data_IF_238114394268
#
_entry.id   IF_238114394268
#
_cell.length_a   1.000
_cell.length_b   1.000
_cell.length_c   1.000
_cell.angle_alpha   90.00
_cell.angle_beta   90.00
_cell.angle_gamma   90.00
#
_symmetry.space_group_name_H-M   'P 1'
#
loop_
_entity.id
_entity.type
_entity.pdbx_description
1 polymer ?
#
# COMPACT_ATOMS: atom_id res chain seq x y z
N UNK A 1 -6.76 10.99 62.14
CA UNK A 1 -7.44 12.15 61.00
C UNK A 1 -6.02 12.49 59.86
N UNK A 2 -4.93 12.15 60.55
CA UNK A 2 -3.86 12.71 59.46
C UNK A 2 -3.34 11.91 58.21
N UNK A 3 -3.99 10.54 58.74
CA UNK A 3 -3.22 9.50 57.27
C UNK A 3 -3.90 9.60 56.32
N UNK A 4 -5.43 10.21 56.21
CA UNK A 4 -6.32 10.04 55.14
C UNK A 4 -6.03 10.67 54.48
N UNK A 5 -5.67 12.10 54.55
CA UNK A 5 -5.43 13.31 54.06
C UNK A 5 -4.16 13.56 53.37
N UNK A 6 -3.32 13.01 53.83
CA UNK A 6 -1.72 12.64 52.97
C UNK A 6 -1.76 11.49 52.00
N UNK A 7 -2.81 10.85 51.87
CA UNK A 7 -3.30 9.68 51.08
C UNK A 7 -3.98 10.67 49.69
N UNK A 8 -4.72 11.75 50.48
CA UNK A 8 -5.51 12.17 49.47
C UNK A 8 -4.97 12.89 48.31
N UNK A 9 -4.10 13.77 49.24
CA UNK A 9 -2.98 14.86 48.35
C UNK A 9 -1.65 13.71 47.63
N UNK A 10 -1.43 12.72 48.11
CA UNK A 10 -0.14 12.11 47.26
C UNK A 10 -1.13 11.26 45.83
N UNK A 11 -2.46 11.07 45.89
CA UNK A 11 -3.25 10.79 44.72
C UNK A 11 -3.73 11.97 44.10
N UNK A 12 -4.24 13.03 44.45
CA UNK A 12 -4.16 14.25 43.55
C UNK A 12 -3.26 15.00 42.34
N UNK A 13 -2.00 14.98 43.42
CA UNK A 13 -0.21 14.57 42.85
C UNK A 13 -0.24 14.13 41.56
N UNK A 14 -0.30 12.78 41.71
CA UNK A 14 0.02 11.42 40.55
C UNK A 14 -1.22 11.89 39.67
N UNK A 15 -2.36 12.40 40.01
CA UNK A 15 -3.27 12.57 39.06
C UNK A 15 -2.72 13.60 37.51
N UNK A 16 -2.67 14.95 38.81
CA UNK A 16 -2.38 16.10 38.56
C UNK A 16 -0.76 15.88 37.22
N UNK A 17 0.47 15.34 37.99
CA UNK A 17 1.46 14.64 37.27
C UNK A 17 1.26 13.95 35.86
N UNK A 18 0.58 12.97 35.93
CA UNK A 18 -0.11 12.24 34.61
C UNK A 18 -0.99 12.99 33.78
N UNK A 19 -1.98 13.89 34.30
CA UNK A 19 -2.64 15.01 33.21
C UNK A 19 -1.27 15.84 32.52
N UNK A 20 -0.22 16.85 33.38
CA UNK A 20 0.81 17.30 32.86
C UNK A 20 1.72 16.41 31.68
N UNK A 21 2.09 15.30 31.68
CA UNK A 21 2.59 14.65 30.82
C UNK A 21 2.08 13.94 29.65
N UNK A 22 0.34 14.27 29.84
CA UNK A 22 -0.29 13.64 29.00
C UNK A 22 -0.19 14.75 27.91
N UNK A 23 -0.63 16.36 28.87
CA UNK A 23 -0.64 17.56 27.65
C UNK A 23 0.90 17.59 27.07
N UNK A 24 1.82 17.65 27.52
CA UNK A 24 3.05 17.40 27.03
C UNK A 24 3.55 16.52 26.07
N UNK A 25 3.06 15.05 26.37
CA UNK A 25 2.71 13.92 24.90
C UNK A 25 1.70 14.96 23.89
N UNK A 26 0.54 15.42 23.93
CA UNK A 26 0.01 16.04 22.70
C UNK A 26 0.59 17.34 22.45
N UNK A 27 0.73 18.15 23.13
CA UNK A 27 1.45 19.36 22.37
C UNK A 27 2.72 18.77 21.58
N UNK A 28 3.36 18.15 22.23
CA UNK A 28 4.96 17.59 21.21
C UNK A 28 4.46 16.99 20.33
N UNK A 29 3.26 15.74 20.13
CA UNK A 29 2.74 15.13 18.99
C UNK A 29 1.97 16.24 17.77
N UNK A 30 1.90 17.87 18.37
CA UNK A 30 1.12 18.14 17.43
C UNK A 30 2.10 19.11 16.65
N UNK A 31 3.13 19.71 17.73
CA UNK A 31 4.29 20.05 17.45
C UNK A 31 5.06 19.51 15.61
N UNK A 32 5.09 18.17 16.36
CA UNK A 32 5.60 17.41 14.97
C UNK A 32 4.66 16.80 14.30
N UNK A 33 3.59 17.06 14.53
CA UNK A 33 3.07 17.05 12.87
C UNK A 33 2.33 18.35 11.87
N UNK A 34 2.86 19.89 12.95
CA UNK A 34 2.90 20.68 12.01
C UNK A 34 3.76 20.82 11.37
N UNK A 35 5.42 20.14 12.23
CA UNK A 35 6.88 20.36 11.08
C UNK A 35 6.40 19.31 10.05
N UNK A 36 6.05 17.98 9.71
CA UNK A 36 5.66 17.09 9.11
C UNK A 36 5.04 18.47 7.78
N UNK A 37 3.72 18.75 7.99
CA UNK A 37 2.75 19.61 7.60
C UNK A 37 3.87 20.78 6.51
N UNK A 38 4.40 21.51 7.65
CA UNK A 38 5.28 22.74 6.97
C UNK A 38 6.33 22.07 5.96
N UNK A 39 7.04 21.07 6.61
CA UNK A 39 7.88 20.25 5.02
C UNK A 39 7.40 19.92 4.56
N UNK A 40 6.24 19.27 3.86
CA UNK A 40 5.60 18.41 2.93
C UNK A 40 4.90 20.00 2.30
N UNK A 41 4.62 20.86 2.81
CA UNK A 41 3.87 22.19 2.06
C UNK A 41 5.19 22.79 1.12
N UNK A 42 6.23 22.99 2.04
CA UNK A 42 7.86 23.51 1.28
C UNK A 42 7.39 22.77 -0.13
N UNK A 43 7.86 21.64 0.22
CA UNK A 43 8.49 21.09 -0.77
C UNK A 43 7.27 20.27 -2.12
N UNK A 44 6.08 20.41 -1.88
CA UNK A 44 5.23 20.24 -2.74
C UNK A 44 4.66 21.96 -3.36
N UNK A 45 5.32 22.79 -2.69
CA UNK A 45 5.11 24.07 -3.46
C UNK A 45 6.42 24.18 -4.29
N UNK A 46 7.77 23.44 -3.92
CA UNK A 46 8.47 23.72 -5.06
C UNK A 46 8.61 23.24 -5.90
N UNK A 47 7.80 22.01 -6.36
CA UNK A 47 7.50 21.08 -7.19
C UNK A 47 6.71 22.00 -7.97
N UNK A 48 5.82 22.52 -7.68
CA UNK A 48 4.59 23.40 -8.44
C UNK A 48 4.97 24.19 -9.09
N UNK A 49 6.16 25.22 -8.22
CA UNK A 49 6.75 26.55 -8.39
C UNK A 49 7.82 25.71 -10.27
N UNK A 50 8.33 24.41 -10.15
CA UNK A 50 9.47 24.16 -11.19
C UNK A 50 8.38 23.76 -12.53
N UNK A 51 6.98 23.19 -12.13
CA UNK A 51 6.48 21.76 -13.33
C UNK A 51 4.87 22.79 -13.26
N UNK A 52 4.81 23.91 -12.45
CA UNK A 52 2.89 24.03 -12.64
C UNK A 52 2.20 23.13 -11.84
N UNK A 53 0.93 23.42 -11.96
CA UNK A 53 0.04 23.18 -11.17
C UNK A 53 -0.46 21.09 -11.65
N UNK A 54 -0.43 20.48 -10.82
CA UNK A 54 -0.32 19.08 -11.54
C UNK A 54 -1.97 18.61 -11.96
N UNK A 55 -2.23 18.36 -12.94
CA UNK A 55 -3.20 17.76 -13.68
C UNK A 55 -4.35 16.83 -12.78
N UNK A 56 -3.70 15.91 -12.23
CA UNK A 56 -3.90 14.80 -11.14
C UNK A 56 -3.56 14.60 -10.28
N UNK A 57 -3.59 14.51 -8.80
CA UNK A 57 -3.13 13.80 -7.92
C UNK A 57 -3.80 12.53 -7.19
N UNK A 58 -3.16 11.79 -7.11
CA UNK A 58 -3.77 10.35 -6.08
C UNK A 58 -2.81 9.98 -5.33
N UNK A 59 -3.55 9.58 -4.50
CA UNK A 59 -2.88 9.25 -3.08
C UNK A 59 -2.64 7.70 -3.18
N UNK A 60 -1.43 6.87 -2.61
CA UNK A 60 -1.43 5.29 -2.41
C UNK A 60 -2.21 4.88 -1.92
N UNK A 61 -1.84 5.75 -0.25
CA UNK A 61 -2.61 5.16 0.73
C UNK A 61 -3.75 6.35 1.65
N UNK A 62 -4.91 5.84 1.36
CA UNK A 62 -5.30 7.09 2.71
C UNK A 62 -5.50 6.70 4.07
N UNK A 63 -4.43 6.26 4.44
CA UNK A 63 -3.96 6.10 6.18
C UNK A 63 -4.08 7.16 6.55
N UNK A 64 -4.96 7.98 7.85
CA UNK A 64 -4.45 9.61 8.43
C UNK A 64 -2.78 9.25 8.84
N UNK A 65 -1.97 8.57 9.07
CA UNK A 65 -1.09 8.26 9.30
C UNK A 65 0.07 8.67 8.11
N UNK A 66 0.00 8.88 7.30
CA UNK A 66 0.75 9.31 5.78
C UNK A 66 -0.15 10.27 5.42
N UNK A 67 -0.47 11.67 5.97
CA UNK A 67 -0.75 13.26 5.83
C UNK A 67 0.23 13.53 5.58
N UNK A 68 0.83 14.53 4.92
CA UNK A 68 1.69 15.16 4.86
C UNK A 68 3.10 13.93 4.02
N UNK A 69 3.03 13.31 3.13
CA UNK A 69 4.42 12.46 2.88
C UNK A 69 4.01 12.65 1.76
N UNK A 70 4.91 13.19 0.86
CA UNK A 70 5.33 13.04 -0.65
C UNK A 70 5.59 11.82 -1.27
N UNK A 71 5.86 11.20 -0.44
CA UNK A 71 6.52 9.65 -0.69
C UNK A 71 4.85 8.78 -1.29
N UNK A 72 3.66 9.29 -0.62
CA UNK A 72 2.52 8.53 -0.62
C UNK A 72 1.63 9.58 -1.96
N UNK A 73 2.09 10.07 -2.56
CA UNK A 73 1.61 11.01 -3.79
C UNK A 73 1.79 10.60 -5.16
N UNK A 74 1.41 10.21 -6.06
CA UNK A 74 1.60 10.10 -7.63
C UNK A 74 0.64 11.89 -8.27
N UNK A 75 1.57 12.53 -8.50
CA UNK A 75 1.31 13.67 -9.27
C UNK A 75 1.70 13.50 -10.81
N UNK A 76 0.63 14.28 -11.53
CA UNK A 76 1.04 14.37 -12.97
C UNK A 76 0.80 15.69 -13.59
N UNK A 77 2.23 15.98 -14.40
CA UNK A 77 2.32 17.30 -14.45
C UNK A 77 2.16 17.26 -16.06
N UNK A 78 1.40 17.20 -16.75
CA UNK A 78 0.61 17.09 -17.83
C UNK A 78 1.39 18.33 -19.08
N UNK A 79 2.01 19.13 -18.30
CA UNK A 79 1.91 20.65 -19.69
C UNK A 79 3.52 20.51 -19.53
N UNK A 80 4.45 19.98 -18.65
CA UNK A 80 5.91 19.61 -18.67
C UNK A 80 5.65 17.97 -18.94
N UNK A 81 4.76 17.43 -19.38
CA UNK A 81 5.30 15.65 -19.26
C UNK A 81 5.93 15.53 -18.26
N UNK A 82 5.44 15.71 -17.04
CA UNK A 82 6.48 14.72 -15.93
C UNK A 82 5.49 14.35 -14.93
N UNK A 83 5.98 13.10 -14.30
CA UNK A 83 5.25 12.46 -13.43
C UNK A 83 6.20 12.47 -11.62
N UNK A 84 5.52 12.94 -10.72
CA UNK A 84 6.40 12.55 -9.10
C UNK A 84 5.55 11.33 -8.85
N UNK A 85 6.18 10.84 -8.34
CA UNK A 85 5.69 9.33 -8.50
C UNK A 85 6.88 8.98 -6.84
N UNK A 86 5.71 8.75 -6.21
CA UNK A 86 6.49 8.27 -4.69
C UNK A 86 7.73 8.49 -3.92
N UNK A 87 8.37 9.70 -4.55
CA UNK A 87 9.62 10.21 -4.00
C UNK A 87 10.28 10.44 -5.27
N UNK A 88 9.95 10.20 -6.21
CA UNK A 88 10.46 10.32 -8.07
C UNK A 88 10.21 11.00 -8.92
N UNK A 89 10.81 11.49 -9.35
CA UNK A 89 10.48 12.63 -10.22
C UNK A 89 10.69 12.24 -11.88
N UNK A 90 10.01 12.26 -12.30
CA UNK A 90 10.25 11.30 -13.81
C UNK A 90 9.56 11.90 -14.94
N UNK A 91 10.56 12.04 -15.74
CA UNK A 91 10.30 12.19 -17.42
C UNK A 91 9.07 11.09 -17.99
N UNK A 92 7.91 11.81 -18.43
CA UNK A 92 7.04 10.38 -19.37
C UNK A 92 7.13 9.67 -20.02
N UNK A 93 8.22 10.21 -20.96
CA UNK A 93 8.87 9.50 -22.16
C UNK A 93 9.77 8.86 -21.55
N UNK A 94 10.34 8.70 -20.63
CA UNK A 94 11.85 7.60 -19.86
C UNK A 94 10.78 6.84 -19.18
N UNK A 95 9.28 6.57 -19.15
CA UNK A 95 8.44 5.30 -18.71
C UNK A 95 8.45 3.96 -20.02
N UNK A 96 9.22 2.99 -19.67
CA UNK A 96 9.07 2.07 -20.46
C UNK A 96 7.83 1.17 -20.70
N UNK A 97 7.13 0.85 -19.59
CA UNK A 97 6.47 0.21 -19.42
C UNK A 97 5.70 0.05 -17.94
N UNK A 98 4.62 0.00 -17.40
CA UNK A 98 3.76 -0.42 -15.64
C UNK A 98 3.07 -1.38 -15.88
N UNK A 99 3.07 -2.28 -14.47
CA UNK A 99 2.12 -3.09 -14.69
C UNK A 99 1.18 -2.66 -13.09
N UNK A 100 -0.02 -3.15 -12.96
CA UNK A 100 -0.36 -2.77 -11.46
C UNK A 100 -0.02 -4.88 -11.01
N UNK A 101 0.56 -5.55 -10.37
CA UNK A 101 0.88 -6.19 -9.82
C UNK A 101 -0.40 -6.82 -8.90
N UNK A 102 -0.39 -8.26 -8.56
CA UNK A 102 -1.63 -8.77 -7.41
C UNK A 102 -0.91 -10.01 -7.07
N UNK A 103 -0.06 -9.31 -5.57
CA UNK A 103 0.62 -10.29 -4.91
C UNK A 103 0.16 -11.14 -4.14
N UNK A 104 -1.21 -11.86 -4.72
CA UNK A 104 -2.18 -12.20 -3.03
C UNK A 104 -1.40 -13.54 -3.07
N UNK A 105 -1.99 -13.85 -1.70
CA UNK A 105 -1.17 -14.79 -0.43
C UNK A 105 -2.96 -15.59 -0.12
N UNK A 106 -2.23 -17.00 0.01
CA UNK A 106 -3.85 -17.70 0.32
C UNK A 106 -3.25 -18.44 1.61
N UNK A 107 -3.99 -17.92 2.67
CA UNK A 107 -4.38 -18.12 3.73
C UNK A 107 -4.92 -19.54 3.68
N UNK A 108 -4.45 -20.63 3.96
CA UNK A 108 -5.03 -22.18 4.12
C UNK A 108 -6.02 -22.13 5.15
N UNK A 109 -7.19 -22.40 5.43
CA UNK A 109 -7.63 -22.77 6.13
C UNK A 109 -7.91 -23.82 6.47
N UNK A 110 -8.55 -24.88 7.99
CA UNK A 110 -8.58 -26.02 8.56
C UNK A 110 -8.87 -27.14 7.29
N UNK A 111 -7.63 -28.01 7.07
CA UNK A 111 -7.92 -29.60 6.34
C UNK A 111 -8.54 -29.80 6.62
N UNK A 112 -10.62 -29.90 5.99
CA UNK A 112 -10.91 -31.27 6.16
C UNK A 112 -11.14 -32.34 5.18
N UNK A 113 -10.57 -33.39 5.07
CA UNK A 113 -10.35 -33.97 4.56
C UNK A 113 -11.76 -34.71 3.83
N UNK A 114 -12.34 -34.28 2.78
CA UNK A 114 -13.00 -35.03 1.89
C UNK A 114 -12.43 -35.88 0.88
N UNK A 115 -12.59 -37.09 1.10
CA UNK A 115 -12.29 -38.10 0.77
C UNK A 115 -13.33 -38.35 -0.75
N UNK A 116 -12.78 -37.77 -1.58
CA UNK A 116 -13.91 -38.16 -2.82
C UNK A 116 -12.81 -38.71 -3.94
N UNK A 117 -12.81 -40.02 -4.42
CA UNK A 117 -12.12 -40.34 -5.39
C UNK A 117 -12.15 -40.33 -6.71
N UNK A 118 -10.63 -40.03 -7.21
CA UNK A 118 -10.43 -39.68 -8.71
C UNK A 118 -10.46 -38.38 -8.88
N UNK A 119 -9.67 -37.60 -7.74
CA UNK A 119 -9.46 -35.75 -8.44
C UNK A 119 -8.07 -35.48 -7.87
N UNK A 120 -6.60 -35.88 -8.56
CA UNK A 120 -5.62 -35.48 -7.98
C UNK A 120 -5.34 -34.52 -8.85
N UNK A 121 -4.18 -33.53 -8.17
CA UNK A 121 -3.37 -32.68 -8.50
C UNK A 121 -4.20 -31.53 -9.33
N UNK A 122 -5.44 -31.25 -9.35
CA UNK A 122 -5.89 -29.97 -9.74
C UNK A 122 -5.65 -28.96 -8.45
N UNK A 123 -6.14 -29.31 -7.62
CA UNK A 123 -6.25 -28.43 -6.66
C UNK A 123 -4.91 -27.76 -5.90
N UNK A 124 -4.02 -29.31 -5.91
CA UNK A 124 -2.26 -28.67 -5.26
C UNK A 124 -1.60 -27.82 -6.30
N UNK A 125 -1.85 -28.08 -7.91
CA UNK A 125 -1.45 -27.36 -9.02
C UNK A 125 -1.73 -26.05 -8.84
N UNK A 126 -3.08 -26.03 -8.95
CA UNK A 126 -4.25 -24.28 -8.64
C UNK A 126 -3.12 -23.93 -7.28
N UNK A 127 -3.34 -23.97 -6.49
CA UNK A 127 -2.71 -23.56 -5.13
C UNK A 127 -1.70 -22.97 -5.58
N UNK A 128 -0.11 -24.25 -5.71
CA UNK A 128 0.38 -23.61 -6.34
C UNK A 128 1.07 -22.84 -7.89
N UNK A 129 -0.12 -22.50 -8.36
CA UNK A 129 0.20 -21.87 -9.26
C UNK A 129 -0.43 -20.23 -8.62
N UNK A 130 -1.61 -20.17 -7.92
CA UNK A 130 -1.52 -18.90 -7.61
C UNK A 130 -0.79 -18.67 -6.08
N UNK A 131 0.08 -19.41 -5.61
CA UNK A 131 1.38 -19.18 -4.38
C UNK A 131 2.23 -18.16 -5.67
N UNK A 132 2.70 -18.86 -6.95
CA UNK A 132 3.43 -18.52 -7.99
C UNK A 132 3.40 -17.17 -8.87
N UNK A 133 1.97 -17.08 -9.10
CA UNK A 133 1.55 -16.16 -10.45
C UNK A 133 0.26 -15.69 -9.58
N UNK A 134 -0.16 -15.77 -8.61
CA UNK A 134 -1.64 -15.15 -8.43
C UNK A 134 -3.08 -16.08 -9.23
N UNK A 135 -4.11 -15.26 -9.76
CA UNK A 135 -5.07 -15.96 -9.94
C UNK A 135 -4.80 -16.72 -10.95
N UNK A 136 -4.21 -16.02 -12.27
CA UNK A 136 -3.73 -16.34 -13.52
C UNK A 136 -2.96 -17.75 -13.05
N UNK A 137 -2.11 -17.60 -12.58
CA UNK A 137 -1.18 -19.06 -12.32
C UNK A 137 -2.02 -20.11 -11.54
N UNK A 138 -3.08 -20.03 -10.49
CA UNK A 138 -3.89 -20.80 -9.99
C UNK A 138 -4.65 -21.75 -11.45
N UNK A 139 -5.05 -20.26 -12.55
CA UNK A 139 -6.16 -21.02 -13.40
C UNK A 139 -5.24 -22.18 -14.63
N UNK A 140 -3.63 -21.07 -14.93
CA UNK A 140 -2.99 -22.24 -15.72
C UNK A 140 -2.46 -23.59 -15.39
N UNK A 141 -2.03 -23.63 -13.69
CA UNK A 141 -1.96 -24.35 -12.92
C UNK A 141 -2.87 -25.27 -13.18
N UNK A 142 -4.01 -25.42 -13.03
CA UNK A 142 -5.47 -26.57 -13.03
C UNK A 142 -5.60 -26.83 -13.93
N UNK A 143 -5.60 -26.02 -15.62
CA UNK A 143 -6.20 -26.73 -16.82
C UNK A 143 -4.81 -28.01 -17.23
N UNK A 144 -3.28 -27.52 -16.50
CA UNK A 144 -2.55 -28.91 -16.84
C UNK A 144 -2.57 -30.21 -16.06
N UNK A 145 -3.44 -30.08 -14.59
CA UNK A 145 -3.85 -31.54 -13.73
C UNK A 145 -4.31 -32.35 -14.48
N UNK A 146 -4.07 -33.61 -14.74
CA UNK A 146 -4.47 -35.06 -14.57
C UNK A 146 -5.60 -35.28 -13.68
N UNK A 147 -6.78 -35.60 -13.58
CA UNK A 147 -7.85 -35.76 -12.99
C UNK A 147 -7.37 -36.90 -11.28
N UNK A 148 -6.94 -36.22 -10.75
CA UNK A 148 -6.92 -36.80 -9.27
C UNK A 148 -7.34 -35.64 -7.98
N UNK A 149 -7.59 -36.34 -6.95
CA UNK A 149 -8.36 -36.26 -5.89
C UNK A 149 -8.19 -34.55 -5.61
N UNK A 150 -9.25 -33.82 -5.08
CA UNK A 150 -9.66 -32.68 -5.06
C UNK A 150 -9.43 -32.01 -3.26
N UNK A 151 -8.85 -31.50 -2.71
CA UNK A 151 -9.35 -31.36 -1.31
C UNK A 151 -9.40 -30.19 -1.44
N UNK A 152 -10.69 -29.95 -1.12
CA UNK A 152 -11.39 -28.84 -0.86
C UNK A 152 -10.89 -28.31 0.26
N UNK A 153 -10.35 -27.39 0.58
CA UNK A 153 -9.93 -26.51 2.00
C UNK A 153 -11.02 -25.55 1.70
N UNK A 154 -12.49 -26.09 2.74
CA UNK A 154 -13.18 -25.15 3.21
C UNK A 154 -12.95 -23.33 3.94
N UNK A 155 -12.91 -22.37 3.63
CA UNK A 155 -12.17 -21.61 4.50
C UNK A 155 -10.91 -20.97 3.97
N UNK A 156 -10.15 -21.18 3.03
CA UNK A 156 -9.24 -20.46 2.42
C UNK A 156 -9.28 -19.06 2.05
N UNK A 157 -8.45 -18.51 2.68
CA UNK A 157 -8.86 -16.77 2.27
C UNK A 157 -7.64 -16.32 1.90
N UNK A 158 -8.39 -15.16 -0.03
CA UNK A 158 -7.29 -14.85 -0.12
C UNK A 158 -6.97 -14.25 -0.14
N UNK A 159 -5.75 -13.58 0.21
CA UNK A 159 -5.35 -11.68 0.98
C UNK A 159 -4.68 -11.26 -0.49
N UNK A 160 -5.22 -10.21 -1.44
CA UNK A 160 -4.93 -9.22 -2.27
C UNK A 160 -3.51 -8.59 -1.50
N UNK A 161 -2.66 -7.81 -2.56
CA UNK A 161 -1.52 -6.87 -1.79
C UNK A 161 -1.36 -6.94 -3.21
N UNK A 162 -1.53 -5.02 -3.70
CA UNK A 162 -1.50 -4.77 -4.84
C UNK A 162 -0.41 -4.24 -4.85
N UNK A 163 0.61 -3.99 -6.39
CA UNK A 163 2.00 -3.09 -6.10
C UNK A 163 1.63 -2.96 -7.65
N UNK A 164 2.05 -1.63 -7.64
CA UNK A 164 2.78 -0.89 -8.92
C UNK A 164 4.08 -1.23 -9.33
N UNK A 165 4.24 -1.58 -10.49
CA UNK A 165 5.54 -1.53 -10.95
C UNK A 165 5.64 -0.76 -12.37
N UNK A 166 7.11 -0.03 -12.40
CA UNK A 166 7.21 0.99 -13.64
C UNK A 166 8.34 0.70 -13.68
N UNK A 167 8.51 0.57 -14.81
CA UNK A 167 10.08 0.62 -15.72
C UNK A 167 10.14 1.72 -16.58
N UNK A 168 11.70 2.42 -16.21
CA UNK A 168 12.14 3.79 -16.61
C UNK A 168 13.35 3.32 -17.28
N UNK A 169 14.00 3.86 -18.10
CA UNK A 169 14.79 4.30 -18.86
C UNK A 169 15.81 5.14 -17.99
N UNK A 170 16.24 4.48 -16.24
CA UNK A 170 17.09 4.49 -15.52
C UNK A 170 17.90 3.59 -15.71
N UNK A 171 19.24 3.84 -16.01
CA UNK A 171 20.42 2.50 -15.57
C UNK A 171 20.65 2.06 -13.87
N UNK A 172 20.36 3.03 -13.01
CA UNK A 172 20.59 2.84 -12.05
C UNK A 172 19.58 2.55 -11.26
N UNK A 173 18.80 2.70 -11.44
CA UNK A 173 16.75 2.44 -11.41
C UNK A 173 16.11 2.54 -12.48
N UNK A 174 16.52 0.90 -13.11
CA UNK A 174 15.49 0.81 -14.02
C UNK A 174 13.94 0.20 -13.70
N UNK A 175 13.51 -0.07 -12.38
CA UNK A 175 12.21 -0.65 -11.82
C UNK A 175 11.95 0.24 -10.56
N UNK A 176 11.14 0.51 -10.22
CA UNK A 176 10.17 1.19 -9.17
C UNK A 176 9.35 0.38 -9.16
N UNK A 177 9.15 0.10 -7.62
CA UNK A 177 7.96 -0.71 -7.12
C UNK A 177 7.63 -0.62 -5.85
N UNK A 178 5.93 -0.01 -5.92
CA UNK A 178 5.60 0.66 -5.15
C UNK A 178 4.37 -0.10 -4.66
N UNK A 179 3.94 -0.04 -3.44
CA UNK A 179 3.33 -0.89 -2.91
C UNK A 179 1.69 -0.15 -2.55
N UNK A 180 0.90 -0.69 -3.15
CA UNK A 180 -0.69 -0.12 -2.79
C UNK A 180 -1.17 -0.75 -2.15
N UNK A 181 -1.29 -2.50 -1.36
CA UNK A 181 -2.19 -2.40 -0.23
C UNK A 181 -2.91 -3.10 -0.87
N UNK A 182 -3.81 -3.72 0.09
CA UNK A 182 -5.07 -4.44 -0.46
C UNK A 182 -6.76 -3.96 -0.75
N UNK A 183 -6.43 -3.01 -1.19
CA UNK A 183 -7.25 -2.10 -2.03
C UNK A 183 -7.63 -2.03 -3.43
N UNK A 184 -8.29 -2.84 -3.74
CA UNK A 184 -8.44 -3.15 -5.52
C UNK A 184 -9.29 -1.64 -5.80
N UNK A 185 -9.70 -1.06 -5.27
CA UNK A 185 -10.63 0.17 -6.54
C UNK A 185 -9.71 1.20 -6.45
N UNK A 186 -8.30 1.30 -5.47
CA UNK A 186 -7.30 2.10 -5.74
C UNK A 186 -6.39 1.30 -5.97
N UNK A 187 -6.29 0.45 -6.54
CA UNK A 187 -5.18 -0.74 -7.50
C UNK A 187 -5.81 -0.21 -9.24
N UNK A 188 -7.02 -0.06 -9.02
CA UNK A 188 -7.83 0.02 -10.44
C UNK A 188 -7.58 1.57 -10.67
N UNK A 189 -7.69 2.56 -9.87
CA UNK A 189 -7.63 3.73 -10.22
C UNK A 189 -5.96 4.45 -10.60
N UNK A 190 -5.23 3.75 -9.45
CA UNK A 190 -3.46 3.91 -10.46
C UNK A 190 -3.63 3.22 -11.61
N UNK A 191 -4.31 2.75 -11.90
CA UNK A 191 -3.91 1.69 -13.24
C UNK A 191 -4.53 2.60 -14.95
N UNK A 192 -5.62 3.04 -14.18
CA UNK A 192 -6.20 3.66 -15.10
C UNK A 192 -5.46 4.75 -15.37
N UNK A 193 -4.72 5.54 -14.46
CA UNK A 193 -3.90 6.65 -14.31
C UNK A 193 -3.09 6.62 -15.28
N UNK A 194 -2.09 5.43 -14.84
CA UNK A 194 -1.12 5.43 -15.55
C UNK A 194 -1.25 4.94 -16.96
N UNK A 195 -2.05 4.24 -17.12
CA UNK A 195 -2.85 3.72 -18.69
C UNK A 195 -2.67 5.15 -19.55
N UNK A 196 -3.48 6.43 -19.11
CA UNK A 196 -3.78 7.38 -19.68
C UNK A 196 -2.23 8.49 -19.41
N UNK A 197 -1.04 8.17 -18.50
CA UNK A 197 0.32 8.98 -18.88
C UNK A 197 0.76 8.16 -19.61
N UNK A 198 0.34 6.93 -20.12
CA UNK A 198 1.17 6.41 -21.30
C UNK A 198 0.47 6.52 -22.47
N UNK A 199 -0.52 7.09 -22.70
CA UNK A 199 -0.96 7.80 -23.83
C UNK A 199 -0.20 9.02 -24.13
N UNK A 200 0.05 9.71 -23.24
CA UNK A 200 0.54 11.59 -23.03
C UNK A 200 1.99 11.01 -23.86
N UNK A 201 2.92 10.01 -24.36
CA UNK A 201 4.42 9.77 -24.81
C UNK A 201 3.71 10.12 -25.80
#
# INVERSE_FOLDING_TARGET
>A
GHSINSYLDASEKRRAEKLAEKERYQEQKRQELKEKEDKYNAFRNELIARNGEPGRVVLIHENRFDQFNMDNELMVFDKVKKLWLCGHEIAIGDINSFMVDDESTILKGDIKAVTSTNTGSLAGRSIAGALIGGEAGAIIGGATAKKETIFRQENDKVIHDYALVVNVCDLNNPMLLIKIGRDKKKAMEINAVMQVIMSMK
#
